data_IF_775700013781
#
_entry.id   IF_775700013781
#
_cell.length_a   1.000
_cell.length_b   1.000
_cell.length_c   1.000
_cell.angle_alpha   90.00
_cell.angle_beta   90.00
_cell.angle_gamma   90.00
#
_symmetry.space_group_name_H-M   'P 1'
#
loop_
_entity.id
_entity.type
_entity.pdbx_description
1 polymer ?
#
# COMPACT_ATOMS: atom_id res chain seq x y z
N UNK A 1 9.94 -0.31 -0.89
CA UNK A 1 9.14 -0.45 -1.55
C UNK A 1 7.78 0.25 -1.09
N UNK A 2 7.91 1.47 -2.36
CA UNK A 2 6.58 1.87 -2.65
C UNK A 2 4.84 1.04 -2.25
N UNK A 3 4.00 1.80 -1.49
CA UNK A 3 3.21 0.55 -1.15
C UNK A 3 2.39 0.28 -2.35
N UNK A 4 2.03 -0.48 -2.94
CA UNK A 4 1.58 -0.62 -4.79
C UNK A 4 0.34 -0.81 -4.40
N UNK A 5 -0.63 0.19 -3.68
CA UNK A 5 -2.26 0.19 -3.81
C UNK A 5 -2.88 -0.21 -4.79
N UNK A 6 -2.47 0.59 -6.02
CA UNK A 6 -3.69 0.36 -7.68
C UNK A 6 -3.38 -1.37 -7.84
N UNK A 7 -2.20 -2.08 -7.19
CA UNK A 7 -2.28 -3.20 -7.43
C UNK A 7 -3.28 -4.25 -6.73
N UNK A 8 -3.76 -3.81 -5.28
CA UNK A 8 -4.37 -4.27 -4.36
C UNK A 8 -6.13 -4.15 -5.03
N UNK A 9 -6.25 -2.53 -5.69
CA UNK A 9 -7.39 -2.30 -6.21
C UNK A 9 -7.60 -3.13 -7.70
N UNK A 10 -6.49 -3.56 -8.66
CA UNK A 10 -6.57 -4.37 -9.70
C UNK A 10 -6.63 -5.62 -9.20
N UNK A 11 -6.15 -6.66 -8.45
CA UNK A 11 -6.27 -7.51 -7.88
C UNK A 11 -7.74 -7.74 -7.47
N UNK A 12 -8.17 -6.98 -6.66
CA UNK A 12 -9.93 -6.77 -6.27
C UNK A 12 -10.79 -6.79 -7.57
N UNK A 13 -10.65 -5.51 -8.43
CA UNK A 13 -11.37 -6.25 -9.50
C UNK A 13 -11.19 -6.83 -10.57
N UNK A 14 -10.50 -7.55 -10.55
CA UNK A 14 -10.14 -9.05 -10.60
C UNK A 14 -11.13 -10.23 -10.09
N UNK A 15 -10.99 -9.87 -8.86
CA UNK A 15 -11.66 -10.90 -8.35
C UNK A 15 -13.10 -10.29 -8.43
N UNK A 16 -13.65 -9.36 -8.46
CA UNK A 16 -15.22 -9.10 -8.19
C UNK A 16 -15.65 -10.01 -9.28
N UNK A 17 -15.30 -9.16 -10.68
CA UNK A 17 -15.62 -9.64 -11.72
C UNK A 17 -15.85 -11.14 -11.64
N UNK A 18 -14.66 -11.92 -11.15
CA UNK A 18 -14.97 -13.29 -10.85
C UNK A 18 -15.70 -13.95 -10.12
N UNK A 19 -16.58 -13.08 -9.18
CA UNK A 19 -17.73 -13.54 -8.46
C UNK A 19 -19.12 -13.04 -8.84
N UNK A 20 -18.52 -12.59 -10.25
CA UNK A 20 -20.63 -12.03 -11.20
C UNK A 20 -21.19 -13.73 -11.22
N UNK A 21 -22.59 -13.79 -10.73
CA UNK A 21 -23.02 -14.95 -10.76
C UNK A 21 -23.24 -14.83 -12.29
N UNK A 22 -22.93 -16.27 -12.89
CA UNK A 22 -23.37 -17.20 -14.03
C UNK A 22 -22.03 -16.80 -15.03
N UNK A 23 -21.06 -15.71 -14.67
CA UNK A 23 -19.91 -15.52 -16.11
C UNK A 23 -18.77 -16.36 -16.30
N UNK A 24 -18.80 -17.06 -14.85
CA UNK A 24 -17.28 -18.09 -15.08
C UNK A 24 -18.21 -19.51 -14.43
N UNK A 25 -17.64 -20.58 -14.37
CA UNK A 25 -18.08 -21.81 -14.39
C UNK A 25 -17.92 -22.00 -12.74
N UNK A 26 -18.70 -22.47 -12.61
CA UNK A 26 -18.99 -23.25 -11.37
C UNK A 26 -17.23 -23.29 -10.43
N UNK A 27 -17.60 -22.66 -9.47
CA UNK A 27 -16.07 -22.57 -8.59
C UNK A 27 -14.55 -22.24 -9.50
N UNK A 28 -14.73 -21.60 -10.31
CA UNK A 28 -14.01 -21.03 -10.81
C UNK A 28 -14.00 -19.80 -10.43
N UNK A 29 -12.65 -19.26 -9.56
CA UNK A 29 -12.75 -17.78 -9.18
C UNK A 29 -11.36 -17.54 -8.93
N UNK A 30 -11.23 -16.17 -8.52
CA UNK A 30 -9.77 -15.67 -8.21
C UNK A 30 -9.86 -15.46 -6.71
N UNK A 31 -10.94 -16.17 -5.74
CA UNK A 31 -10.77 -16.09 -4.43
C UNK A 31 -9.25 -16.75 -3.90
N UNK A 32 -8.59 -17.81 -4.57
CA UNK A 32 -8.03 -19.11 -4.08
C UNK A 32 -6.41 -18.01 -4.45
N UNK A 33 -6.59 -17.43 -5.54
CA UNK A 33 -5.14 -16.53 -5.96
C UNK A 33 -5.44 -15.25 -4.90
N UNK A 34 -6.96 -14.48 -4.66
CA UNK A 34 -6.28 -13.62 -4.06
C UNK A 34 -5.89 -13.80 -2.33
N UNK A 35 -6.45 -14.59 -1.56
CA UNK A 35 -6.08 -15.07 -0.60
C UNK A 35 -4.80 -15.17 0.15
N UNK A 36 -4.16 -16.27 -1.17
CA UNK A 36 -2.40 -17.16 -1.42
C UNK A 36 -1.89 -15.11 -1.42
N UNK A 37 -2.17 -15.12 -2.53
CA UNK A 37 -1.72 -13.48 -2.97
C UNK A 37 -1.31 -12.40 -1.79
N UNK A 38 -2.62 -12.01 -1.23
CA UNK A 38 -2.69 -11.19 -0.16
C UNK A 38 -1.57 -11.85 1.38
N UNK A 39 -1.97 -12.78 1.51
CA UNK A 39 -0.73 -13.87 2.70
C UNK A 39 0.55 -13.30 2.09
N UNK A 40 1.23 -13.09 0.47
CA UNK A 40 2.58 -13.20 0.29
C UNK A 40 3.00 -11.62 0.12
N UNK A 41 2.09 -10.67 -0.16
CA UNK A 41 2.11 -9.26 -0.33
C UNK A 41 1.74 -8.20 0.54
N UNK A 42 0.85 -8.74 1.34
CA UNK A 42 0.26 -7.64 2.24
C UNK A 42 1.06 -8.48 3.86
N UNK A 43 1.84 -7.80 4.27
CA UNK A 43 2.72 -8.35 5.42
C UNK A 43 2.15 -7.13 6.13
N UNK A 44 2.09 -6.02 5.88
CA UNK A 44 2.69 -4.47 6.85
C UNK A 44 1.07 -3.55 7.20
N UNK A 45 0.58 -3.40 8.31
CA UNK A 45 -0.50 -2.97 8.66
C UNK A 45 -1.64 -3.61 9.01
N UNK A 46 -3.02 -3.14 8.29
CA UNK A 46 -4.06 -3.33 8.01
C UNK A 46 -4.88 -3.89 6.79
N UNK A 47 -3.72 -3.74 5.92
CA UNK A 47 -4.07 -4.25 4.43
C UNK A 47 -4.09 -4.96 3.78
N UNK A 48 -4.08 -6.48 4.87
CA UNK A 48 -4.81 -7.40 4.49
C UNK A 48 -6.42 -7.51 5.15
N UNK A 49 -6.87 -6.47 5.65
CA UNK A 49 -8.47 -6.64 5.86
C UNK A 49 -9.08 -6.06 4.49
N UNK A 50 -8.34 -5.70 3.64
CA UNK A 50 -9.17 -5.27 2.42
C UNK A 50 -9.49 -6.86 1.59
N UNK A 51 -8.44 -7.25 1.21
CA UNK A 51 -9.12 -8.78 0.40
C UNK A 51 -9.45 -9.88 1.56
N UNK A 52 -9.86 -9.27 2.63
CA UNK A 52 -11.14 -10.06 3.80
C UNK A 52 -12.23 -9.69 3.48
N UNK A 53 -12.38 -8.40 3.36
CA UNK A 53 -13.30 -7.37 3.16
C UNK A 53 -14.56 -7.63 1.67
N UNK A 54 -13.61 -7.64 1.01
CA UNK A 54 -13.71 -7.70 -0.30
C UNK A 54 -14.49 -9.22 -0.69
N UNK A 55 -14.27 -10.04 0.22
CA UNK A 55 -14.37 -11.79 0.20
C UNK A 55 -16.31 -11.63 1.11
N UNK A 56 -16.15 -10.71 2.37
CA UNK A 56 -16.89 -10.77 2.81
C UNK A 56 -18.64 -9.86 2.07
N UNK A 57 -18.21 -8.71 1.64
CA UNK A 57 -18.61 -8.14 0.51
C UNK A 57 -19.48 -8.98 -0.27
N UNK A 58 -18.44 -9.38 -1.31
CA UNK A 58 -18.88 -10.63 -2.09
C UNK A 58 -19.70 -11.79 -2.04
N UNK A 59 -19.67 -12.47 -0.67
CA UNK A 59 -20.35 -13.49 -0.10
C UNK A 59 -21.92 -13.31 -0.03
N UNK A 60 -21.90 -11.93 0.93
CA UNK A 60 -23.29 -11.03 1.21
C UNK A 60 -24.01 -10.71 -0.50
N UNK A 61 -23.14 -10.54 -0.93
CA UNK A 61 -23.67 -10.12 -1.99
C UNK A 61 -24.12 -11.15 -3.33
N UNK A 62 -23.38 -12.81 -3.22
CA UNK A 62 -23.76 -13.86 -3.95
C UNK A 62 -25.12 -14.52 -3.07
N UNK A 63 -24.68 -14.18 -2.11
CA UNK A 63 -25.77 -15.02 -0.74
C UNK A 63 -27.29 -14.32 -1.40
N UNK A 64 -27.82 -12.81 -1.62
CA UNK A 64 -28.61 -11.92 -1.57
C UNK A 64 -29.00 -12.64 -2.95
N UNK A 65 -27.99 -12.69 -4.19
CA UNK A 65 -28.33 -12.74 -5.46
C UNK A 65 -29.69 -14.48 -5.32
N UNK A 66 -28.48 -15.61 -4.71
CA UNK A 66 -28.85 -16.78 -4.86
C UNK A 66 -30.19 -16.88 -4.10
N UNK A 67 -30.47 -16.13 -3.36
CA UNK A 67 -31.63 -15.88 -2.24
C UNK A 67 -32.84 -15.12 -3.10
N UNK A 68 -32.77 -14.30 -3.65
CA UNK A 68 -33.40 -13.58 -4.83
C UNK A 68 -33.84 -14.52 -5.90
N UNK A 69 -32.99 -15.03 -6.55
CA UNK A 69 -33.26 -15.96 -8.09
C UNK A 69 -33.83 -17.60 -7.70
N UNK A 70 -33.29 -18.22 -6.65
CA UNK A 70 -33.51 -19.22 -6.56
C UNK A 70 -34.02 -19.08 -5.01
N UNK A 71 -34.47 -18.75 -4.29
CA UNK A 71 -34.70 -18.90 -2.81
C UNK A 71 -33.51 -19.63 -1.36
N UNK A 72 -32.34 -20.00 -2.11
CA UNK A 72 -31.39 -20.35 -1.06
C UNK A 72 -31.04 -19.04 0.09
N UNK A 73 -31.04 -19.42 1.00
CA UNK A 73 -30.45 -18.78 2.52
C UNK A 73 -29.11 -19.15 2.41
N UNK A 74 -27.84 -18.75 2.61
CA UNK A 74 -26.61 -19.07 3.01
C UNK A 74 -26.43 -18.47 3.98
N UNK A 75 -26.86 -17.31 4.27
CA UNK A 75 -26.64 -16.53 5.60
C UNK A 75 -27.61 -17.63 6.53
N UNK A 76 -27.55 -17.84 7.31
CA UNK A 76 -28.53 -18.33 8.30
C UNK A 76 -27.87 -18.77 9.48
N UNK A 77 -28.80 -18.56 10.76
CA UNK A 77 -28.30 -19.22 12.19
C UNK A 77 -28.02 -20.60 11.92
N UNK A 78 -29.22 -21.51 11.32
CA UNK A 78 -28.97 -22.78 10.59
C UNK A 78 -27.56 -23.48 9.73
N UNK A 79 -27.07 -22.19 8.73
CA UNK A 79 -26.25 -22.46 7.49
C UNK A 79 -24.41 -21.63 8.09
N UNK A 80 -24.69 -21.30 9.19
CA UNK A 80 -23.38 -20.48 9.89
C UNK A 80 -21.77 -20.71 9.79
N UNK A 81 -22.07 -22.21 10.70
CA UNK A 81 -21.49 -23.05 10.66
C UNK A 81 -20.63 -23.76 9.37
N UNK A 82 -21.59 -24.03 8.12
CA UNK A 82 -20.69 -23.95 7.29
C UNK A 82 -20.10 -22.78 6.45
N UNK A 83 -20.49 -21.82 6.65
CA UNK A 83 -20.08 -20.50 6.31
C UNK A 83 -18.22 -20.27 6.70
N UNK A 84 -18.69 -20.48 8.30
CA UNK A 84 -17.43 -20.59 9.31
C UNK A 84 -16.20 -21.60 9.03
N UNK A 85 -16.48 -22.36 8.20
CA UNK A 85 -15.96 -23.85 7.78
C UNK A 85 -15.44 -23.31 6.42
N UNK A 86 -15.67 -22.49 5.63
CA UNK A 86 -15.37 -21.92 4.59
C UNK A 86 -13.69 -21.11 4.87
N UNK A 87 -14.71 -19.97 5.63
CA UNK A 87 -14.14 -19.08 6.20
C UNK A 87 -12.41 -19.39 6.80
N UNK A 88 -12.44 -20.81 7.52
CA UNK A 88 -11.41 -21.54 7.96
C UNK A 88 -10.58 -22.14 6.71
N UNK A 89 -11.36 -22.52 5.60
CA UNK A 89 -10.28 -22.94 4.63
C UNK A 89 -9.93 -21.89 3.88
N UNK A 90 -10.54 -20.75 3.56
CA UNK A 90 -9.63 -19.45 3.23
C UNK A 90 -8.44 -18.95 3.87
N UNK A 91 -8.85 -18.87 5.35
CA UNK A 91 -7.82 -18.62 6.06
C UNK A 91 -6.42 -19.26 6.06
N UNK A 92 -6.48 -20.36 5.86
CA UNK A 92 -5.30 -21.45 5.99
C UNK A 92 -4.78 -21.24 4.14
N UNK A 93 -5.60 -20.84 3.65
CA UNK A 93 -4.99 -20.00 2.12
C UNK A 93 -3.96 -19.25 2.57
N UNK A 94 -4.39 -17.92 3.33
CA UNK A 94 -3.88 -16.79 3.55
C UNK A 94 -2.50 -17.29 4.48
N UNK A 95 -2.67 -18.23 5.49
CA UNK A 95 -1.86 -18.44 5.92
C UNK A 95 -0.62 -19.17 5.40
N UNK A 96 -0.55 -20.33 4.02
CA UNK A 96 0.16 -20.85 3.70
C UNK A 96 0.74 -19.72 2.76
N UNK A 97 0.30 -18.66 2.37
CA UNK A 97 0.85 -17.72 1.83
C UNK A 97 1.98 -16.88 2.67
N UNK A 98 1.64 -16.77 3.45
CA UNK A 98 2.35 -16.18 4.69
C UNK A 98 3.76 -16.71 4.74
N UNK A 99 3.85 -17.90 4.35
CA UNK A 99 5.07 -18.68 4.26
C UNK A 99 6.10 -18.52 2.94
N UNK A 100 5.12 -17.77 1.78
CA UNK A 100 6.34 -17.31 0.91
C UNK A 100 6.47 -16.21 0.93
N UNK A 101 7.57 -15.57 0.08
CA UNK A 101 8.13 -13.91 0.50
C UNK A 101 8.12 -13.38 -1.39
N UNK A 102 7.61 -12.43 -1.47
CA UNK A 102 7.47 -11.44 -3.08
C UNK A 102 8.76 -12.02 -3.94
N UNK A 103 9.96 -12.22 -3.24
CA UNK A 103 11.29 -12.44 -4.13
C UNK A 103 11.23 -13.76 -4.56
N UNK A 104 10.15 -14.49 -4.08
CA UNK A 104 10.21 -16.40 -4.60
C UNK A 104 10.25 -15.65 -6.47
N UNK A 105 10.37 -17.10 -6.68
CA UNK A 105 10.58 -17.44 -8.34
C UNK A 105 8.94 -17.48 -8.60
N UNK A 106 8.79 -16.81 -10.01
CA UNK A 106 7.05 -16.86 -10.27
C UNK A 106 6.67 -18.28 -10.17
N UNK A 107 7.10 -19.54 -10.59
CA UNK A 107 6.76 -21.24 -10.30
C UNK A 107 6.77 -21.24 -8.92
N UNK A 108 7.41 -20.81 -7.76
CA UNK A 108 7.20 -20.84 -6.57
C UNK A 108 5.57 -20.29 -6.44
N UNK A 109 6.21 -18.77 -6.50
CA UNK A 109 4.69 -18.53 -6.21
C UNK A 109 3.27 -19.23 -6.75
N UNK A 110 3.32 -19.37 -8.05
CA UNK A 110 2.27 -19.92 -8.62
C UNK A 110 1.87 -21.01 -8.44
N UNK A 111 2.75 -22.14 -7.85
CA UNK A 111 3.27 -23.59 -6.98
C UNK A 111 2.42 -23.73 -5.77
N UNK A 112 2.35 -22.46 -5.11
CA UNK A 112 1.82 -22.27 -3.90
C UNK A 112 0.57 -21.62 -3.87
N UNK A 113 0.26 -21.16 -5.11
CA UNK A 113 -1.66 -20.22 -5.05
C UNK A 113 -1.96 -22.23 -5.31
N UNK A 114 -1.68 -22.40 -6.54
CA UNK A 114 -2.05 -23.99 -7.14
C UNK A 114 -2.28 -24.78 -5.73
N UNK A 115 -1.46 -25.02 -4.43
CA UNK A 115 -1.58 -25.55 -3.59
C UNK A 115 -2.26 -25.30 -2.51
N UNK A 116 -2.39 -24.15 -2.18
CA UNK A 116 -3.71 -23.45 -1.57
C UNK A 116 -4.85 -23.60 -1.93
N UNK A 117 -5.05 -23.48 -3.53
CA UNK A 117 -6.59 -24.06 -4.26
C UNK A 117 -6.70 -25.58 -3.25
N UNK A 118 -5.50 -26.23 -3.80
CA UNK A 118 -5.78 -27.81 -3.46
C UNK A 118 -6.43 -27.68 -1.63
N UNK A 119 -5.45 -27.01 -1.47
CA UNK A 119 -5.99 -27.27 0.25
C UNK A 119 -7.02 -26.58 0.74
N UNK A 120 -7.81 -25.69 0.20
CA UNK A 120 -9.06 -25.49 0.14
C UNK A 120 -10.16 -26.14 -0.41
N UNK A 121 -9.72 -27.06 -1.71
CA UNK A 121 -10.49 -28.43 -2.31
C UNK A 121 -10.72 -29.28 -1.12
N UNK A 122 -9.81 -29.88 -0.25
CA UNK A 122 -9.54 -30.93 0.52
C UNK A 122 -10.31 -30.69 1.80
N UNK A 123 -9.66 -29.70 2.08
CA UNK A 123 -10.55 -28.90 3.71
C UNK A 123 -11.90 -28.94 3.76
N UNK A 124 -12.34 -27.77 2.58
CA UNK A 124 -13.66 -27.97 2.25
C UNK A 124 -14.84 -29.04 2.07
N UNK A 125 -14.09 -30.09 1.34
CA UNK A 125 -14.99 -31.20 0.88
C UNK A 125 -14.53 -32.33 2.30
N UNK A 126 -14.03 -32.36 2.67
CA UNK A 126 -13.56 -32.70 4.25
C UNK A 126 -14.44 -33.07 4.93
N UNK A 127 -15.07 -31.38 5.14
CA UNK A 127 -15.98 -30.81 6.26
C UNK A 127 -17.78 -31.29 5.55
N UNK A 128 -17.61 -31.30 4.30
CA UNK A 128 -18.71 -31.70 3.76
C UNK A 128 -19.27 -33.32 4.24
N UNK A 129 -18.31 -33.73 4.02
CA UNK A 129 -18.30 -35.65 4.07
C UNK A 129 -18.33 -35.29 5.79
N UNK A 130 -17.87 -34.58 6.60
CA UNK A 130 -17.81 -35.02 7.75
C UNK A 130 -19.19 -34.21 8.45
N UNK A 131 -19.86 -33.59 7.65
CA UNK A 131 -20.91 -32.83 8.23
C UNK A 131 -22.26 -33.56 7.44
N UNK A 132 -21.98 -33.75 6.20
CA UNK A 132 -22.85 -34.63 5.74
C UNK A 132 -24.65 -34.07 5.78
N UNK A 133 -24.28 -32.41 4.94
CA UNK A 133 -25.43 -31.62 4.91
C UNK A 133 -26.52 -31.90 4.38
N UNK A 134 -26.60 -32.79 3.13
CA UNK A 134 -27.42 -33.60 2.27
C UNK A 134 -28.18 -35.00 2.96
N UNK A 135 -27.55 -35.47 4.05
CA UNK A 135 -28.04 -36.59 4.31
C UNK A 135 -27.76 -38.16 3.04
N UNK A 136 -26.45 -37.71 2.50
CA UNK A 136 -26.14 -38.34 1.68
C UNK A 136 -25.72 -39.74 1.72
N UNK A 137 -26.24 -40.76 1.27
CA UNK A 137 -25.61 -42.16 1.93
C UNK A 137 -24.73 -42.69 2.24
N UNK A 138 -23.71 -41.77 0.66
CA UNK A 138 -22.68 -41.93 -0.34
C UNK A 138 -21.23 -41.41 0.90
N UNK A 139 -21.72 -40.52 1.68
CA UNK A 139 -21.03 -40.34 2.53
C UNK A 139 -20.46 -40.99 4.17
N UNK A 140 -20.37 -42.21 3.59
CA UNK A 140 -20.07 -43.20 4.88
C UNK A 140 -18.68 -42.69 5.68
N UNK A 141 -19.00 -42.94 6.68
CA UNK A 141 -17.68 -42.94 7.83
C UNK A 141 -16.45 -43.52 7.75
N UNK A 142 -16.24 -43.34 6.59
CA UNK A 142 -14.79 -44.14 6.58
C UNK A 142 -14.00 -43.42 4.93
N UNK A 143 -12.79 -44.47 4.98
CA UNK A 143 -12.24 -43.94 3.74
C UNK A 143 -12.94 -43.79 2.27
N UNK A 144 -13.58 -44.29 1.90
CA UNK A 144 -14.64 -44.81 0.79
C UNK A 144 -15.46 -43.20 0.64
N UNK A 145 -15.99 -43.22 1.89
CA UNK A 145 -16.77 -41.69 1.96
C UNK A 145 -16.15 -40.44 1.82
N UNK A 146 -15.22 -40.50 2.58
CA UNK A 146 -14.19 -38.97 2.49
C UNK A 146 -13.89 -39.70 0.48
N UNK A 147 -13.48 -40.34 0.13
CA UNK A 147 -12.77 -40.37 -0.91
C UNK A 147 -14.10 -39.48 -2.28
N UNK A 148 -15.19 -40.66 -2.38
CA UNK A 148 -16.12 -40.33 -2.85
C UNK A 148 -16.20 -38.79 -2.40
N UNK A 149 -16.92 -38.31 -1.42
CA UNK A 149 -16.87 -36.88 -1.14
C UNK A 149 -15.88 -35.73 -2.05
N UNK A 150 -14.45 -36.30 -2.41
CA UNK A 150 -13.63 -35.79 -2.88
C UNK A 150 -13.60 -36.26 -4.98
N UNK A 151 -14.65 -37.02 -5.01
CA UNK A 151 -14.12 -37.26 -6.84
C UNK A 151 -15.65 -36.97 -7.34
N UNK A 152 -17.07 -37.54 -6.46
CA UNK A 152 -18.00 -37.84 -7.49
C UNK A 152 -19.40 -36.73 -6.42
N UNK A 153 -18.98 -37.08 -4.89
CA UNK A 153 -19.92 -35.80 -4.28
C UNK A 153 -21.28 -36.09 -4.26
N UNK A 154 -22.48 -35.99 -4.55
CA UNK A 154 -24.45 -35.67 -3.82
C UNK A 154 -24.92 -35.40 -4.86
N UNK A 155 -25.43 -36.90 -5.37
CA UNK A 155 -26.61 -36.82 -6.77
C UNK A 155 -27.28 -35.29 -6.59
N UNK A 156 -28.05 -35.28 -7.84
CA UNK A 156 -28.03 -34.12 -8.49
C UNK A 156 -27.87 -32.59 -8.67
N UNK A 157 -26.35 -32.58 -7.61
CA UNK A 157 -25.21 -31.53 -8.17
C UNK A 157 -24.07 -31.99 -8.91
N UNK A 158 -23.41 -30.94 -10.05
CA UNK A 158 -22.20 -31.35 -10.33
C UNK A 158 -21.35 -32.00 -9.77
N UNK A 159 -20.18 -33.25 -10.28
CA UNK A 159 -19.81 -33.80 -9.77
C UNK A 159 -18.73 -32.95 -9.57
N UNK A 160 -17.87 -33.13 -8.32
CA UNK A 160 -16.87 -32.94 -7.14
C UNK A 160 -15.67 -32.88 -7.92
N UNK A 161 -15.43 -33.56 -8.85
CA UNK A 161 -14.16 -33.50 -9.44
C UNK A 161 -14.08 -32.36 -10.49
N UNK A 162 -15.49 -31.76 -11.02
CA UNK A 162 -15.42 -30.73 -12.18
C UNK A 162 -15.07 -29.40 -11.08
N UNK A 163 -15.91 -29.70 -9.97
CA UNK A 163 -14.87 -28.32 -8.91
C UNK A 163 -13.87 -28.39 -8.61
N UNK A 164 -13.49 -29.54 -8.52
CA UNK A 164 -12.05 -29.58 -7.84
C UNK A 164 -10.91 -29.09 -9.01
N UNK A 165 -10.94 -29.24 -10.59
CA UNK A 165 -10.34 -29.22 -11.61
C UNK A 165 -10.65 -27.95 -11.93
N UNK A 166 -11.68 -27.49 -11.83
CA UNK A 166 -12.21 -25.49 -11.81
C UNK A 166 -11.21 -24.75 -10.86
N UNK A 167 -11.31 -25.39 -9.71
CA UNK A 167 -10.68 -24.56 -8.48
C UNK A 167 -9.10 -24.56 -8.54
N UNK A 168 -8.32 -25.58 -8.85
CA UNK A 168 -7.18 -25.75 -9.29
C UNK A 168 -7.02 -24.76 -10.63
N UNK A 169 -7.43 -25.10 -11.53
CA UNK A 169 -7.01 -24.04 -12.66
C UNK A 169 -7.05 -22.67 -12.37
N UNK A 170 -7.97 -22.19 -12.01
CA UNK A 170 -8.27 -20.74 -11.40
C UNK A 170 -7.35 -20.21 -10.40
N UNK A 171 -7.12 -20.96 -9.92
CA UNK A 171 -6.13 -21.55 -8.71
C UNK A 171 -4.26 -20.63 -9.22
N UNK A 172 -4.43 -21.78 -10.57
CA UNK A 172 -3.36 -21.36 -11.15
C UNK A 172 -3.20 -20.23 -11.60
N UNK A 173 -4.32 -20.31 -12.89
CA UNK A 173 -4.47 -19.00 -13.72
C UNK A 173 -4.37 -17.42 -13.03
N UNK A 174 -5.30 -17.36 -11.82
CA UNK A 174 -5.18 -15.82 -11.23
C UNK A 174 -4.20 -15.60 -10.44
N UNK A 175 -3.31 -16.60 -9.91
CA UNK A 175 -2.34 -16.79 -8.95
C UNK A 175 -1.13 -16.28 -10.06
N UNK A 176 -1.25 -16.85 -11.02
CA UNK A 176 -0.15 -16.42 -12.33
C UNK A 176 -0.44 -14.76 -12.80
N UNK A 177 -1.97 -14.41 -12.98
CA UNK A 177 -1.99 -13.05 -13.15
C UNK A 177 -1.43 -12.40 -12.46
N UNK A 178 -1.95 -12.92 -11.27
CA UNK A 178 -1.31 -11.59 -9.79
C UNK A 178 0.32 -11.75 -9.64
N UNK A 179 0.63 -12.55 -9.68
CA UNK A 179 2.45 -12.78 -9.72
C UNK A 179 2.90 -12.11 -10.91
N UNK A 180 2.51 -12.48 -11.86
CA UNK A 180 3.00 -11.57 -13.09
C UNK A 180 2.96 -10.57 -12.84
N UNK A 181 1.67 -9.64 -13.09
CA UNK A 181 1.53 -8.70 -13.18
C UNK A 181 2.73 -7.65 -11.86
N UNK A 182 2.47 -8.77 -10.37
CA UNK A 182 3.18 -7.69 -9.43
C UNK A 182 5.27 -7.87 -9.77
N UNK A 183 5.69 -9.14 -10.76
CA UNK A 183 6.67 -8.87 -11.25
C UNK A 183 6.94 -8.27 -12.49
N UNK A 184 5.80 -7.81 -13.28
CA UNK A 184 6.10 -7.04 -14.29
C UNK A 184 6.54 -6.05 -13.75
N UNK A 185 5.61 -5.08 -12.70
CA UNK A 185 5.95 -4.30 -12.13
C UNK A 185 6.95 -3.65 -11.33
N UNK A 186 7.87 -5.07 -10.54
CA UNK A 186 9.13 -5.03 -10.11
C UNK A 186 10.06 -4.57 -10.88
N UNK A 187 9.97 -5.45 -12.68
CA UNK A 187 10.86 -5.30 -13.33
C UNK A 187 11.18 -4.16 -13.73
N UNK A 188 9.62 -3.34 -14.38
CA UNK A 188 9.65 -1.94 -14.96
C UNK A 188 9.90 -1.10 -14.07
N UNK A 189 9.97 -1.08 -12.75
CA UNK A 189 10.14 -0.34 -11.76
C UNK A 189 11.82 -0.22 -11.65
N UNK A 190 12.45 -1.33 -12.38
CA UNK A 190 14.01 -1.77 -12.32
C UNK A 190 14.74 -1.07 -13.41
N UNK A 191 13.95 -1.63 -14.68
CA UNK A 191 14.44 -0.76 -16.04
C UNK A 191 14.91 0.59 -16.05
N UNK A 192 16.15 1.09 -16.09
CA UNK A 192 16.60 2.66 -16.41
C UNK A 192 15.99 3.00 -17.53
N UNK A 193 15.06 4.02 -17.99
CA UNK A 193 15.11 4.39 -19.53
C UNK A 193 16.28 4.93 -20.02
N UNK A 194 16.36 3.64 -21.01
CA UNK A 194 17.78 3.84 -22.07
C UNK A 194 17.24 2.84 -22.88
N UNK A 195 16.67 3.69 -23.95
CA UNK A 195 16.33 3.24 -25.53
C UNK A 195 15.90 4.20 -26.72
N UNK A 196 16.91 5.70 -27.12
CA UNK A 196 16.21 5.99 -28.21
C UNK A 196 17.82 6.90 -28.45
N UNK A 197 18.33 6.18 -29.38
CA UNK A 197 19.24 6.13 -30.50
C UNK A 197 20.26 7.90 -30.45
N UNK A 198 20.95 7.73 -30.10
CA UNK A 198 22.31 8.18 -30.53
C UNK A 198 23.38 7.55 -32.31
N UNK A 199 23.72 8.53 -32.78
CA UNK A 199 24.52 8.26 -34.02
C UNK A 199 25.66 9.52 -33.67
N UNK A 200 27.06 9.22 -34.06
CA UNK A 200 27.97 9.81 -33.37
C UNK A 200 28.96 11.05 -34.04
N UNK A 201 29.65 11.61 -33.53
CA UNK A 201 30.74 13.08 -33.50
C UNK A 201 31.33 12.50 -32.73
N UNK A 202 33.09 11.93 -33.07
CA UNK A 202 33.92 11.94 -32.39
C UNK A 202 34.65 13.31 -32.37
N UNK A 203 35.48 13.36 -30.73
CA UNK A 203 36.64 13.74 -30.72
C UNK A 203 36.87 13.93 -29.19
N UNK A 204 38.00 13.12 -28.15
CA UNK A 204 38.28 13.53 -27.35
C UNK A 204 39.44 14.22 -27.16
N UNK A 205 39.50 15.22 -26.26
CA UNK A 205 40.46 14.77 -24.29
C UNK A 205 40.34 14.93 -23.23
N UNK A 206 39.84 13.94 -22.73
CA UNK A 206 40.46 13.72 -21.05
C UNK A 206 39.12 14.27 -20.33
N UNK A 207 38.53 13.45 -19.21
CA UNK A 207 37.22 13.71 -18.35
C UNK A 207 38.01 13.98 -17.02
N UNK A 208 37.54 15.77 -17.10
CA UNK A 208 37.29 16.36 -15.82
C UNK A 208 35.90 15.90 -15.77
N UNK A 209 35.73 15.02 -14.42
CA UNK A 209 34.39 15.01 -13.71
C UNK A 209 33.32 16.05 -13.85
N UNK A 210 32.62 15.95 -15.40
CA UNK A 210 31.08 16.83 -15.17
C UNK A 210 30.25 16.18 -14.57
N UNK A 211 29.93 16.83 -13.24
CA UNK A 211 29.07 16.58 -12.04
C UNK A 211 27.92 16.17 -12.78
N UNK A 212 27.27 14.74 -13.35
CA UNK A 212 25.89 14.43 -12.80
C UNK A 212 24.89 15.27 -12.68
N UNK A 213 24.12 16.52 -13.33
CA UNK A 213 23.51 17.50 -12.48
C UNK A 213 22.17 16.28 -11.59
N UNK A 214 22.25 16.90 -10.40
CA UNK A 214 21.73 16.12 -9.23
C UNK A 214 19.70 16.79 -9.60
N UNK A 215 19.01 16.74 -9.57
CA UNK A 215 17.76 16.37 -9.81
C UNK A 215 16.90 16.04 -8.69
N UNK A 216 16.45 17.20 -7.68
CA UNK A 216 15.80 15.93 -6.22
C UNK A 216 14.77 17.16 -5.48
N UNK A 217 13.84 16.77 -5.80
CA UNK A 217 12.29 17.43 -4.68
C UNK A 217 12.13 16.73 -3.78
N UNK A 218 11.64 17.47 -2.85
CA UNK A 218 11.78 17.49 -1.06
C UNK A 218 10.48 18.34 -0.84
N UNK A 219 9.35 17.71 0.19
CA UNK A 219 8.13 17.84 0.77
C UNK A 219 8.61 18.28 1.70
N UNK A 220 7.76 20.05 2.07
CA UNK A 220 7.90 20.17 3.56
C UNK A 220 6.44 20.80 4.05
N UNK A 221 6.46 20.62 5.37
CA UNK A 221 5.50 20.58 5.64
C UNK A 221 4.97 20.88 7.16
N UNK A 222 3.91 21.46 8.16
CA UNK A 222 4.32 22.06 9.64
C UNK A 222 2.84 22.30 9.95
N UNK A 223 2.02 21.96 11.18
CA UNK A 223 1.71 22.49 11.64
C UNK A 223 0.26 21.86 11.09
N UNK A 224 0.62 20.34 10.89
CA UNK A 224 -0.91 19.40 10.83
C UNK A 224 -1.65 19.42 11.76
N UNK A 225 -1.09 19.55 13.08
CA UNK A 225 -2.41 19.64 14.61
C UNK A 225 -3.01 18.26 14.41
N UNK A 226 -2.64 17.25 14.03
CA UNK A 226 -3.12 15.79 14.05
C UNK A 226 -3.99 16.00 12.99
N UNK A 227 -3.96 16.56 11.74
CA UNK A 227 -4.51 16.48 10.54
C UNK A 227 -4.11 16.03 9.22
N UNK A 228 -4.09 14.85 8.83
CA UNK A 228 -3.33 14.67 7.48
C UNK A 228 -4.34 14.99 6.04
N UNK A 229 -4.08 15.87 5.10
CA UNK A 229 -4.84 16.08 4.35
C UNK A 229 -4.52 15.21 2.74
N UNK A 230 -5.64 14.33 2.57
CA UNK A 230 -5.47 13.51 1.25
C UNK A 230 -4.65 14.04 0.19
N UNK A 231 -5.03 15.32 0.12
CA UNK A 231 -4.26 15.87 -1.27
C UNK A 231 -2.42 15.68 -1.16
N UNK A 232 -2.23 15.67 0.17
CA UNK A 232 -0.51 15.54 0.19
C UNK A 232 -0.29 14.23 -0.64
N UNK A 233 -0.85 12.87 -0.93
CA UNK A 233 -0.74 11.84 -1.48
C UNK A 233 -0.33 12.31 -3.05
N UNK A 234 -0.97 12.87 -3.67
CA UNK A 234 -0.78 14.09 -5.08
C UNK A 234 0.50 15.05 -5.32
N UNK A 235 0.48 16.03 -4.18
CA UNK A 235 1.56 17.06 -4.00
C UNK A 235 2.52 16.89 -3.63
N UNK A 236 2.94 15.84 -2.82
CA UNK A 236 3.90 15.27 -2.54
C UNK A 236 4.43 13.84 -3.31
N UNK A 237 3.70 13.38 -4.55
CA UNK A 237 3.79 12.24 -5.18
C UNK A 237 5.26 12.82 -6.15
N UNK A 238 6.56 11.70 -5.88
CA UNK A 238 7.71 11.32 -6.30
C UNK A 238 8.82 12.37 -5.27
N UNK A 239 8.16 13.21 -4.36
CA UNK A 239 9.57 13.73 -3.46
C UNK A 239 10.43 12.69 -2.76
N UNK A 240 11.54 12.91 -3.00
CA UNK A 240 12.73 12.61 -2.21
C UNK A 240 12.41 11.90 -0.80
N UNK A 241 12.03 13.21 -0.26
CA UNK A 241 11.67 13.09 1.64
C UNK A 241 11.11 14.24 1.72
N UNK A 242 10.38 14.02 2.65
CA UNK A 242 9.09 15.12 3.34
C UNK A 242 10.07 15.38 4.77
N UNK A 243 10.32 16.33 5.00
CA UNK A 243 10.25 17.07 6.01
C UNK A 243 8.69 17.71 6.75
N UNK A 244 8.80 16.97 8.51
CA UNK A 244 7.62 17.78 9.04
C UNK A 244 8.47 18.73 9.93
N UNK A 245 7.97 19.97 10.02
CA UNK A 245 8.62 21.01 10.59
C UNK A 245 7.79 21.08 12.20
N UNK A 246 7.60 20.56 12.99
CA UNK A 246 6.67 19.69 14.06
C UNK A 246 5.27 20.96 13.97
N UNK A 247 4.91 20.50 15.35
CA UNK A 247 3.05 20.58 15.35
C UNK A 247 2.59 19.52 14.82
N UNK A 248 2.65 18.22 15.14
CA UNK A 248 2.60 17.15 14.18
C UNK A 248 0.82 16.46 14.61
N UNK A 249 0.46 16.50 16.15
CA UNK A 249 -0.49 16.82 16.69
C UNK A 249 -0.54 14.82 17.37
N UNK A 250 -0.67 14.29 16.28
CA UNK A 250 -0.97 12.78 15.95
C UNK A 250 0.20 12.04 15.41
N UNK A 251 0.33 10.65 15.92
CA UNK A 251 1.58 10.01 15.62
C UNK A 251 1.30 9.38 13.70
N UNK A 252 -0.10 9.21 13.76
CA UNK A 252 -1.18 8.70 12.45
C UNK A 252 -0.70 9.93 10.98
N UNK A 253 -0.36 11.35 11.52
CA UNK A 253 0.31 12.41 10.51
C UNK A 253 1.34 12.00 10.16
N UNK A 254 1.94 10.99 10.77
CA UNK A 254 3.84 10.70 10.40
C UNK A 254 3.72 9.64 9.66
N UNK A 255 2.91 8.67 9.92
CA UNK A 255 2.35 7.14 9.84
C UNK A 255 2.37 7.37 8.17
N UNK A 256 0.55 8.26 8.16
CA UNK A 256 0.21 8.53 6.72
C UNK A 256 1.42 9.81 5.66
N UNK A 257 2.18 10.07 6.15
CA UNK A 257 3.24 10.84 5.29
C UNK A 257 4.52 9.86 5.12
N UNK A 258 4.85 9.11 5.71
CA UNK A 258 5.72 7.81 5.78
C UNK A 258 5.33 6.73 3.90
N UNK A 259 3.90 6.94 4.12
CA UNK A 259 3.67 6.20 2.93
C UNK A 259 3.93 7.13 1.75
N UNK A 260 4.17 8.29 1.58
CA UNK A 260 4.15 9.06 0.36
C UNK A 260 5.91 8.93 0.08
N UNK A 261 6.78 9.44 1.35
CA UNK A 261 8.39 9.40 1.16
C UNK A 261 8.96 8.98 2.61
N UNK A 262 10.25 8.89 2.77
CA UNK A 262 11.00 9.07 3.82
C UNK A 262 10.57 10.52 4.58
N UNK A 263 10.20 10.67 6.05
CA UNK A 263 10.02 11.62 6.78
C UNK A 263 11.14 11.66 7.52
N UNK A 264 11.51 12.80 8.13
CA UNK A 264 11.93 13.78 8.94
C UNK A 264 11.35 14.89 9.77
N UNK A 265 11.07 14.54 10.85
CA UNK A 265 10.40 14.92 12.02
C UNK A 265 10.94 15.69 13.05
N UNK A 266 10.98 16.78 13.28
CA UNK A 266 10.77 17.40 14.83
C UNK A 266 9.89 18.01 15.58
N UNK A 267 9.91 17.85 16.50
CA UNK A 267 8.97 18.61 18.01
C UNK A 267 8.43 20.04 17.11
N UNK A 268 6.90 19.81 17.50
CA UNK A 268 6.43 21.35 17.97
C UNK A 268 6.47 22.05 18.89
N UNK A 269 5.70 23.05 19.68
CA UNK A 269 5.36 23.79 20.38
C UNK A 269 4.05 22.91 20.98
N UNK A 270 3.39 22.90 20.47
CA UNK A 270 1.91 22.55 20.68
C UNK A 270 1.73 20.66 20.60
N UNK A 271 3.28 19.53 20.39
CA UNK A 271 2.99 18.54 20.33
C UNK A 271 3.21 17.53 21.76
N UNK A 272 2.38 16.91 22.17
CA UNK A 272 3.23 15.92 23.34
C UNK A 272 4.41 15.73 23.03
N UNK A 273 5.00 15.49 24.68
CA UNK A 273 6.37 14.96 24.72
C UNK A 273 6.23 13.27 24.11
N UNK A 274 5.04 12.51 24.85
CA UNK A 274 5.08 11.14 23.65
C UNK A 274 5.33 10.81 22.77
N UNK A 275 5.14 11.73 21.65
CA UNK A 275 5.82 11.34 20.33
C UNK A 275 7.57 11.20 20.23
N UNK A 276 8.20 11.73 21.49
CA UNK A 276 8.91 11.38 21.17
C UNK A 276 9.77 11.70 19.73
N UNK A 277 9.51 13.17 19.72
CA UNK A 277 10.22 13.73 18.26
C UNK A 277 11.54 14.70 19.14
N UNK A 278 12.70 14.73 18.18
CA UNK A 278 13.56 15.66 18.88
C UNK A 278 13.28 17.10 18.27
N UNK A 279 13.94 18.21 19.20
CA UNK A 279 13.28 19.96 18.90
C UNK A 279 14.24 19.98 17.75
N UNK A 280 15.25 19.42 17.45
CA UNK A 280 16.11 19.61 16.23
C UNK A 280 16.91 18.78 15.47
N UNK A 281 16.22 18.64 14.10
CA UNK A 281 17.20 17.60 13.16
C UNK A 281 18.13 17.91 12.42
N UNK A 282 19.44 17.61 12.15
CA UNK A 282 20.26 17.38 11.23
C UNK A 282 20.22 16.14 10.47
N UNK A 283 19.64 16.82 8.73
CA UNK A 283 19.38 15.34 7.79
C UNK A 283 20.23 15.90 6.23
N UNK A 284 21.06 14.40 6.42
CA UNK A 284 21.75 14.72 4.65
C UNK A 284 21.39 13.92 3.94
N UNK A 285 21.23 14.09 2.60
CA UNK A 285 20.54 13.21 1.78
C UNK A 285 21.34 13.20 0.28
N UNK A 286 21.71 12.68 -0.40
CA UNK A 286 22.61 12.86 -1.54
C UNK A 286 23.10 13.60 -1.41
N UNK A 287 24.10 14.26 0.07
CA UNK A 287 25.34 14.88 0.12
C UNK A 287 24.46 16.45 0.48
N UNK A 288 23.22 16.64 0.25
CA UNK A 288 22.54 17.86 0.98
C UNK A 288 21.97 18.08 2.11
N UNK A 289 22.47 18.99 3.01
CA UNK A 289 22.31 19.32 4.61
C UNK A 289 21.18 20.08 4.68
N UNK A 290 20.52 19.21 5.50
CA UNK A 290 19.01 20.38 5.61
C UNK A 290 19.00 20.41 7.46
N UNK A 291 18.68 21.42 7.93
CA UNK A 291 18.38 21.95 9.24
C UNK A 291 17.05 21.87 9.95
N UNK A 292 16.46 21.19 10.59
CA UNK A 292 15.01 21.53 10.86
C UNK A 292 14.54 21.84 12.48
N UNK A 293 14.01 22.93 12.72
CA UNK A 293 13.78 23.28 14.17
C UNK A 293 12.03 23.80 14.08
N UNK A 294 11.15 23.38 14.98
CA UNK A 294 10.03 24.30 14.75
C UNK A 294 9.92 25.64 14.83
N UNK A 295 10.52 26.68 15.73
CA UNK A 295 11.07 27.72 16.07
C UNK A 295 11.44 28.74 15.70
N UNK A 296 11.41 29.21 14.53
CA UNK A 296 12.54 29.49 14.01
C UNK A 296 12.61 30.98 13.38
N UNK A 297 12.95 32.03 13.61
CA UNK A 297 12.91 33.69 13.15
C UNK A 297 14.10 34.04 12.33
N UNK A 298 13.88 33.92 10.96
CA UNK A 298 14.75 33.80 9.81
C UNK A 298 15.91 35.39 10.10
N UNK A 299 15.11 36.49 10.37
CA UNK A 299 15.87 37.10 10.28
C UNK A 299 16.91 37.73 11.38
N UNK A 300 16.08 37.07 12.92
CA UNK A 300 17.15 37.17 14.11
C UNK A 300 16.86 35.86 14.58
N UNK A 301 18.26 35.25 14.38
CA UNK A 301 18.38 33.33 14.55
C UNK A 301 18.92 33.90 15.87
N UNK A 302 18.31 32.93 17.16
CA UNK A 302 19.09 32.59 18.66
C UNK A 302 20.31 31.91 18.53
N UNK A 303 20.92 32.31 19.61
CA UNK A 303 22.23 31.76 19.29
C UNK A 303 22.89 30.57 19.17
N UNK A 304 21.96 29.22 19.46
CA UNK A 304 21.53 28.19 19.61
C UNK A 304 21.71 27.58 17.97
N UNK A 305 20.97 28.40 17.16
CA UNK A 305 20.30 27.92 15.42
C UNK A 305 21.58 28.85 14.89
N UNK A 306 22.24 30.11 15.38
CA UNK A 306 23.42 29.97 14.66
C UNK A 306 24.55 29.61 14.63
N UNK A 307 24.74 28.71 15.89
CA UNK A 307 25.94 27.90 16.21
C UNK A 307 25.58 26.91 15.23
N UNK A 308 24.52 26.09 15.21
CA UNK A 308 24.16 25.09 14.44
C UNK A 308 24.61 25.34 12.69
N UNK A 309 24.19 26.25 12.72
CA UNK A 309 24.13 26.68 11.23
C UNK A 309 25.69 26.64 11.04
N UNK A 310 26.66 27.50 12.00
CA UNK A 310 28.32 27.97 11.57
C UNK A 310 28.79 26.17 11.57
N UNK A 311 28.20 25.31 12.30
CA UNK A 311 28.84 23.94 12.41
C UNK A 311 28.52 23.32 11.36
N UNK A 312 27.23 22.69 11.40
CA UNK A 312 26.42 22.01 10.40
C UNK A 312 26.82 22.52 8.47
N UNK A 313 26.18 23.80 8.20
CA UNK A 313 26.54 24.38 7.11
C UNK A 313 25.64 23.73 6.47
N UNK A 314 24.14 23.96 6.79
CA UNK A 314 23.10 23.48 6.50
C UNK A 314 22.94 24.03 4.69
N UNK A 315 22.63 23.67 3.76
CA UNK A 315 21.77 24.63 2.62
C UNK A 315 20.89 24.72 2.60
N UNK A 316 20.17 24.08 3.57
CA UNK A 316 18.49 24.74 3.36
C UNK A 316 17.96 24.52 4.66
N UNK A 317 16.74 25.52 5.36
CA UNK A 317 16.34 25.07 6.49
C UNK A 317 15.26 25.48 6.42
N UNK A 318 14.60 24.42 7.69
CA UNK A 318 13.22 24.23 7.21
C UNK A 318 12.37 24.30 8.88
N UNK A 319 11.44 25.18 9.00
CA UNK A 319 10.61 25.61 10.26
C UNK A 319 9.42 25.63 10.14
N UNK A 320 8.86 26.23 11.38
CA UNK A 320 7.40 25.93 10.86
C UNK A 320 6.18 27.23 12.23
N UNK A 321 5.58 27.66 13.21
CA UNK A 321 5.07 27.72 14.31
C UNK A 321 4.65 28.84 13.58
N UNK A 322 4.94 30.23 12.99
CA UNK A 322 3.68 31.35 12.59
C UNK A 322 2.75 30.83 12.04
N UNK A 323 2.25 29.88 11.41
CA UNK A 323 1.16 29.58 10.22
C UNK A 323 1.26 30.21 9.03
N UNK A 324 2.54 30.90 8.77
CA UNK A 324 2.57 31.86 7.56
C UNK A 324 3.47 31.68 6.91
N UNK A 325 3.44 31.29 5.12
CA UNK A 325 4.36 30.67 4.33
C UNK A 325 5.42 31.48 4.51
N UNK A 326 6.73 31.45 4.27
CA UNK A 326 8.04 31.99 4.14
C UNK A 326 8.79 30.87 3.54
N UNK A 327 9.82 31.91 2.07
CA UNK A 327 10.86 31.11 1.51
C UNK A 327 11.45 32.52 0.85
N UNK A 328 13.10 32.05 1.97
CA UNK A 328 14.01 33.40 1.53
C UNK A 328 15.15 32.61 1.53
N UNK A 329 16.23 33.20 1.15
CA UNK A 329 17.72 32.97 0.98
C UNK A 329 18.25 33.88 2.80
N UNK A 330 18.47 33.36 3.49
CA UNK A 330 19.35 34.26 4.74
C UNK A 330 21.39 33.41 3.97
N UNK A 331 22.05 34.33 3.89
CA UNK A 331 23.15 33.77 4.18
C UNK A 331 23.57 32.78 2.96
N UNK A 332 22.96 32.44 2.03
CA UNK A 332 23.02 31.65 1.26
C UNK A 332 22.31 30.02 1.15
N UNK A 333 21.61 30.36 2.55
CA UNK A 333 20.83 29.15 3.29
C UNK A 333 19.54 29.21 2.36
N UNK A 334 18.70 28.52 2.02
CA UNK A 334 17.28 28.59 1.91
C UNK A 334 16.71 28.27 3.13
N UNK A 335 15.98 29.56 3.24
CA UNK A 335 15.01 28.95 4.41
C UNK A 335 13.45 28.96 4.14
N UNK A 336 12.74 28.03 4.97
CA UNK A 336 11.01 27.53 3.91
C UNK A 336 10.60 27.69 5.36
N UNK A 337 9.66 28.08 5.72
CA UNK A 337 8.00 27.69 6.51
C UNK A 337 6.72 27.34 5.04
N UNK A 338 6.57 26.25 5.53
CA UNK A 338 5.87 25.81 4.63
C UNK A 338 4.11 26.57 5.14
N UNK A 339 4.07 26.80 5.95
CA UNK A 339 2.62 27.45 6.21
C UNK A 339 1.83 26.21 7.35
N UNK A 340 0.94 26.85 7.41
CA UNK A 340 -0.36 26.17 8.49
C UNK A 340 -1.07 24.53 7.27
N UNK A 341 -0.49 23.09 7.42
CA UNK A 341 -1.41 22.34 7.03
C UNK A 341 -2.53 21.67 7.89
N UNK A 342 -3.14 22.24 9.27
CA UNK A 342 -4.19 21.59 9.67
C UNK A 342 -5.29 21.70 9.23
N UNK A 343 -6.11 21.32 10.09
CA UNK A 343 -8.09 21.10 9.56
C UNK A 343 -7.90 22.53 8.75
N UNK A 344 -8.83 22.43 7.76
CA UNK A 344 -9.62 23.46 7.27
C UNK A 344 -10.57 24.72 8.59
N UNK A 345 -10.21 25.80 8.52
CA UNK A 345 -10.70 26.59 9.87
C UNK A 345 -10.78 27.86 8.51
N UNK A 346 -12.50 28.71 8.92
CA UNK A 346 -12.59 29.88 8.46
C UNK A 346 -11.77 30.57 8.19
N UNK A 347 -10.99 30.91 7.93
CA UNK A 347 -10.02 32.14 7.35
C UNK A 347 -8.49 31.62 7.28
N UNK A 348 -8.23 30.53 7.46
CA UNK A 348 -6.67 29.98 7.84
C UNK A 348 -6.28 29.74 5.97
N UNK A 349 -5.17 30.75 5.77
CA UNK A 349 -4.73 29.59 4.21
C UNK A 349 -3.76 28.77 4.52
N UNK A 350 -4.19 27.92 4.28
CA UNK A 350 -3.75 26.28 4.38
C UNK A 350 -2.49 26.27 3.14
N UNK A 351 -1.38 25.57 3.46
CA UNK A 351 -0.28 25.60 2.75
C UNK A 351 0.81 24.51 3.15
N UNK A 352 1.90 24.18 2.04
CA UNK A 352 2.49 23.33 2.15
C UNK A 352 3.68 23.33 1.29
N UNK A 353 5.11 23.29 1.51
CA UNK A 353 6.06 23.91 0.12
C UNK A 353 6.60 22.11 -0.30
N UNK A 354 6.81 22.81 -1.58
CA UNK A 354 7.66 21.84 -2.58
C UNK A 354 8.98 22.23 -2.93
N UNK A 355 10.73 21.63 -2.02
CA UNK A 355 11.36 22.46 -2.25
C UNK A 355 12.75 21.67 -3.56
N UNK A 356 13.05 22.17 -4.67
CA UNK A 356 13.71 20.96 -5.77
C UNK A 356 15.09 21.92 -5.20
N UNK A 357 15.81 20.86 -5.98
CA UNK A 357 17.11 21.36 -6.45
C UNK A 357 17.74 20.72 -7.39
N UNK A 358 17.93 21.77 -7.96
CA UNK A 358 18.33 21.28 -9.64
C UNK A 358 19.49 22.24 -10.09
N UNK A 359 20.36 21.80 -10.89
CA UNK A 359 21.87 22.60 -11.73
C UNK A 359 22.30 22.98 -10.08
N UNK A 360 22.04 22.42 -9.43
CA UNK A 360 23.61 22.56 -8.31
C UNK A 360 22.74 24.09 -7.41
N UNK A 361 21.03 24.62 -7.47
CA UNK A 361 20.31 25.46 -6.90
C UNK A 361 19.37 24.81 -6.26
N UNK A 362 19.10 25.84 -5.84
CA UNK A 362 17.58 25.23 -4.66
C UNK A 362 16.27 26.50 -5.09
N UNK A 363 15.34 25.95 -5.55
CA UNK A 363 13.96 26.54 -5.33
C UNK A 363 12.96 26.05 -4.55
N UNK A 364 11.94 27.14 -3.91
CA UNK A 364 11.21 26.82 -3.22
C UNK A 364 9.67 27.28 -3.91
N UNK A 365 8.79 26.51 -3.78
CA UNK A 365 6.97 27.00 -3.93
C UNK A 365 6.26 26.39 -2.82
N UNK A 366 5.10 27.32 -2.63
CA UNK A 366 4.37 27.30 -1.75
C UNK A 366 3.10 26.93 -2.13
N UNK A 367 2.50 25.82 -2.24
CA UNK A 367 1.45 25.03 -2.46
C UNK A 367 0.37 25.33 -1.48
N UNK A 368 -0.98 26.04 -2.69
CA UNK A 368 -1.74 26.55 -1.15
C UNK A 368 -2.73 24.77 -0.96
N UNK A 369 -3.43 24.73 -0.22
CA UNK A 369 -4.50 23.91 0.47
C UNK A 369 -5.82 24.16 -0.04
N UNK A 370 -5.90 25.12 -0.56
CA UNK A 370 -8.10 25.88 -1.17
C UNK A 370 -8.72 24.78 -0.96
N UNK A 371 -10.18 24.82 -0.34
CA UNK A 371 -11.03 24.44 -0.37
C UNK A 371 -11.78 23.94 -1.75
N UNK A 372 -12.01 22.96 -1.96
CA UNK A 372 -12.80 22.68 -3.29
C UNK A 372 -14.11 23.25 -2.64
N UNK A 373 -14.71 23.83 -3.67
CA UNK A 373 -16.44 24.35 -3.13
C UNK A 373 -16.89 23.36 -4.18
N UNK A 374 -17.59 22.51 -3.59
CA UNK A 374 -18.03 21.39 -3.80
C UNK A 374 -19.66 21.29 -4.05
#
# INVERSE_FOLDING_TARGET
MKPKWWLSILFLLVFIVSRIPGLLPPNFSAVYALLFCAGVYFREGKSWLLPLAALVCSDLFLSWWYHYKYGFTTFSLTNLHHVALNYLAFLLIFLLGRMFKPRHSFTQLVGGGVLGALVFFVVSNTFVWFLNPFNAPEYTRDFRGWLWALTIGTAGWPETWTFFKNTLLSGGLFTGLFVGVAKLVEALETEPETEAAEEPVEADPAPEKVSKMRNMLFGVISDTHGYFDERLRYIFAGVTHIFHCGDVGTPDVLLALETIAPVTAVRGNADSAYLQLPTTQKAEIEGLRFLIQHEVSPLVLDPETQRLIEEFKPHAMFFGHSHKPFVDFVNNILFVNPGYAGRPRYEADRSVALVRFENNQFAAEIIPLKQCIM
#
